data_IF_032259098188
#
_entry.id   IF_032259098188
#
_cell.length_a   1.000
_cell.length_b   1.000
_cell.length_c   1.000
_cell.angle_alpha   90.00
_cell.angle_beta   90.00
_cell.angle_gamma   90.00
#
_symmetry.space_group_name_H-M   'P 1'
#
loop_
_entity.id
_entity.type
_entity.pdbx_description
1 polymer ?
#
# COMPACT_ATOMS: atom_id res chain seq x y z
N UNK A 1 3.61 -18.07 1.98
CA UNK A 1 2.79 -17.04 1.26
C UNK A 1 2.65 -16.80 -1.04
N UNK A 2 2.22 -17.75 -1.25
CA UNK A 2 2.50 -18.03 -2.77
C UNK A 2 1.10 -17.66 -3.10
N UNK A 3 1.30 -16.91 -4.48
CA UNK A 3 0.39 -16.32 -5.61
C UNK A 3 -0.01 -15.07 -4.42
N UNK A 4 0.43 -14.25 -3.32
CA UNK A 4 0.13 -13.22 -2.65
C UNK A 4 -0.16 -12.18 -3.10
N UNK A 5 0.43 -11.86 -4.31
CA UNK A 5 0.34 -10.62 -5.10
C UNK A 5 1.00 -9.16 -4.63
N UNK A 6 0.69 -8.24 -4.75
CA UNK A 6 1.15 -7.22 -4.01
C UNK A 6 1.21 -6.87 -2.38
N UNK A 7 2.33 -6.47 -1.83
CA UNK A 7 2.44 -6.67 -0.39
C UNK A 7 3.46 -5.27 -0.10
N UNK A 8 2.63 -5.00 1.36
CA UNK A 8 3.50 -3.70 1.98
C UNK A 8 3.69 -4.09 3.34
N UNK A 9 4.49 -3.67 3.85
CA UNK A 9 5.38 -3.89 5.17
C UNK A 9 5.80 -2.63 5.89
N UNK A 10 5.23 -3.36 7.37
CA UNK A 10 5.35 -2.51 8.30
C UNK A 10 6.31 -2.40 9.33
N UNK A 11 7.21 -1.95 9.75
CA UNK A 11 8.09 -2.56 11.53
C UNK A 11 7.42 -1.42 13.07
N UNK A 12 7.47 -1.95 13.74
CA UNK A 12 7.27 -0.83 14.89
C UNK A 12 8.18 -1.51 16.01
N UNK A 13 8.64 -0.58 16.77
CA UNK A 13 9.53 -1.11 18.11
C UNK A 13 9.21 -0.37 19.25
N UNK A 14 8.89 -0.69 20.25
CA UNK A 14 8.45 0.14 21.27
C UNK A 14 9.32 -0.60 22.69
N UNK A 15 9.01 0.27 24.06
CA UNK A 15 9.58 0.31 25.38
C UNK A 15 8.25 0.43 26.21
N UNK A 16 9.19 -0.39 27.49
CA UNK A 16 7.42 0.49 28.80
C UNK A 16 6.46 -0.66 28.83
N UNK A 17 5.69 -0.20 29.73
CA UNK A 17 4.56 -0.95 30.32
C UNK A 17 3.67 -1.57 28.69
N UNK A 18 3.31 -0.47 27.79
CA UNK A 18 2.07 -0.60 26.74
C UNK A 18 3.16 -0.65 25.29
N UNK A 19 3.90 -1.31 25.44
CA UNK A 19 4.92 -1.48 24.63
C UNK A 19 4.82 -2.01 23.27
N UNK A 20 3.79 -3.59 23.09
CA UNK A 20 3.21 -4.28 22.51
C UNK A 20 2.00 -3.16 21.41
N UNK A 21 1.22 -2.45 22.43
CA UNK A 21 0.35 -1.84 21.49
C UNK A 21 1.14 -0.79 20.85
N UNK A 22 1.57 -0.23 21.36
CA UNK A 22 2.97 1.23 20.76
C UNK A 22 3.36 0.55 19.61
N UNK A 23 3.85 -0.75 19.79
CA UNK A 23 5.11 -1.32 18.67
C UNK A 23 3.83 -1.52 17.60
N UNK A 24 2.46 -2.24 18.17
CA UNK A 24 1.90 -2.10 17.00
C UNK A 24 1.09 -1.49 16.05
N UNK A 25 0.99 0.01 17.08
CA UNK A 25 0.74 1.18 16.17
C UNK A 25 1.95 1.73 15.16
N UNK A 26 2.90 1.87 15.77
CA UNK A 26 3.99 2.49 15.14
C UNK A 26 4.03 1.34 13.80
N UNK A 27 4.22 0.12 13.47
CA UNK A 27 4.10 -0.65 12.59
C UNK A 27 3.01 -0.46 11.69
N UNK A 28 1.97 -0.20 11.99
CA UNK A 28 1.00 0.17 11.13
C UNK A 28 0.92 1.56 10.57
N UNK A 29 1.70 2.92 11.30
CA UNK A 29 1.82 3.87 10.88
C UNK A 29 3.29 3.98 10.18
N UNK A 30 4.12 2.90 9.81
CA UNK A 30 5.31 3.15 9.70
C UNK A 30 5.17 3.33 7.49
N UNK A 31 6.11 4.40 7.68
CA UNK A 31 6.11 5.27 6.15
C UNK A 31 6.24 4.09 5.22
N UNK A 32 6.44 2.69 5.04
CA UNK A 32 6.52 1.52 4.42
C UNK A 32 5.07 1.06 4.09
N UNK A 33 4.10 1.42 4.39
CA UNK A 33 2.92 1.16 4.49
C UNK A 33 1.95 2.48 3.75
N UNK A 34 2.47 2.32 2.18
CA UNK A 34 1.61 3.84 1.69
C UNK A 34 0.53 3.69 1.45
N UNK A 35 -0.25 2.89 1.35
CA UNK A 35 -1.97 2.68 1.13
C UNK A 35 -2.42 2.43 1.96
N UNK A 36 -2.63 2.00 3.45
CA UNK A 36 -2.44 1.76 4.56
C UNK A 36 -3.02 0.15 4.86
N UNK A 37 -3.13 -0.56 5.65
CA UNK A 37 -3.41 -1.95 5.55
C UNK A 37 -4.75 -2.31 6.02
N UNK A 38 -5.84 -1.51 5.85
CA UNK A 38 -7.19 -1.30 5.56
C UNK A 38 -8.20 -2.12 4.63
N UNK A 39 -7.37 -2.09 3.38
CA UNK A 39 -7.84 -2.97 2.25
C UNK A 39 -6.90 -4.08 1.79
N UNK A 40 -6.46 -4.64 3.02
CA UNK A 40 -5.41 -5.96 2.45
C UNK A 40 -5.98 -6.62 3.56
N UNK A 41 -6.60 -8.17 2.23
CA UNK A 41 -7.09 -9.14 2.40
C UNK A 41 -6.39 -10.75 3.34
N UNK A 42 -5.34 -9.93 3.04
CA UNK A 42 -4.33 -11.16 4.35
C UNK A 42 -3.38 -10.85 4.47
N UNK A 43 -2.92 -10.58 6.07
CA UNK A 43 -2.15 -10.25 7.23
C UNK A 43 -1.13 -10.88 7.41
N UNK A 44 -0.28 -10.88 7.31
CA UNK A 44 0.69 -11.80 8.28
C UNK A 44 1.55 -10.97 9.54
N UNK A 45 1.54 -10.83 10.33
CA UNK A 45 2.68 -10.23 11.52
C UNK A 45 3.55 -11.00 12.51
N UNK A 46 4.12 -10.66 12.94
CA UNK A 46 5.48 -11.24 13.95
C UNK A 46 5.82 -10.79 14.97
N UNK A 47 5.49 -10.64 16.58
CA UNK A 47 6.32 -10.12 17.58
C UNK A 47 7.06 -10.80 17.31
N UNK A 48 8.43 -10.11 17.90
CA UNK A 48 9.64 -10.44 18.81
C UNK A 48 9.69 -9.48 19.83
N UNK A 49 9.96 -10.23 20.97
CA UNK A 49 10.53 -9.89 22.79
C UNK A 49 11.62 -10.90 23.32
N UNK A 50 11.83 -10.05 24.27
CA UNK A 50 12.64 -10.87 25.62
C UNK A 50 11.48 -11.89 26.37
N UNK A 51 12.07 -12.59 27.32
CA UNK A 51 11.40 -13.71 28.57
C UNK A 51 10.27 -13.14 28.48
N UNK A 52 10.11 -11.39 28.97
CA UNK A 52 8.67 -11.19 29.44
C UNK A 52 7.70 -11.12 28.42
N UNK A 53 8.16 -11.39 26.91
CA UNK A 53 6.65 -11.40 26.01
C UNK A 53 5.30 -12.55 26.72
N UNK A 54 4.82 -12.07 26.90
CA UNK A 54 3.25 -12.92 27.60
C UNK A 54 2.56 -12.79 26.71
N UNK A 55 1.10 -13.68 26.44
CA UNK A 55 -0.01 -14.01 25.67
C UNK A 55 -0.50 -12.64 25.35
N UNK A 56 -0.85 -12.36 26.86
CA UNK A 56 -1.11 -11.06 27.30
C UNK A 56 -1.06 -9.99 25.80
N UNK A 57 0.25 -9.69 26.22
CA UNK A 57 1.05 -8.43 25.08
C UNK A 57 0.43 -8.97 23.92
N UNK A 58 0.98 -10.03 23.74
CA UNK A 58 0.57 -10.45 21.83
C UNK A 58 -0.70 -10.53 21.51
N UNK A 59 -2.15 -10.25 22.69
CA UNK A 59 -3.52 -10.30 22.44
C UNK A 59 -3.46 -8.72 22.36
N UNK A 60 -2.80 -8.03 23.34
CA UNK A 60 -3.03 -6.08 22.96
C UNK A 60 -3.30 -6.05 21.72
N UNK A 61 -1.21 -5.92 20.82
CA UNK A 61 -1.10 -6.19 20.29
C UNK A 61 -1.73 -6.43 18.51
N UNK A 62 -2.47 -7.83 18.90
CA UNK A 62 -3.57 -8.29 17.74
C UNK A 62 -4.88 -7.53 17.93
N UNK A 63 -5.25 -7.42 18.66
CA UNK A 63 -6.84 -6.21 18.54
C UNK A 63 -6.62 -5.01 18.75
N UNK A 64 -5.15 -3.86 18.36
CA UNK A 64 -4.78 -3.18 17.47
C UNK A 64 -5.00 -3.38 16.21
N UNK A 65 -4.58 -4.49 15.60
CA UNK A 65 -4.29 -4.62 14.36
C UNK A 65 -5.69 -5.24 13.61
N UNK A 66 -6.78 -5.26 14.93
CA UNK A 66 -7.97 -6.11 14.35
C UNK A 66 -8.32 -5.20 13.99
N UNK A 67 -8.68 -4.51 15.15
CA UNK A 67 -9.48 -2.66 14.96
C UNK A 67 -9.30 -2.47 13.85
N UNK A 68 -7.98 -2.29 12.88
CA UNK A 68 -7.75 -1.28 11.63
C UNK A 68 -7.86 -1.74 10.49
N UNK A 69 -8.28 -3.33 10.58
CA UNK A 69 -7.96 -4.24 8.79
C UNK A 69 -9.43 -4.52 8.60
N UNK A 70 -9.49 -5.09 7.35
CA UNK A 70 -10.98 -5.58 6.69
C UNK A 70 -11.39 -6.48 8.02
N UNK A 71 -12.43 -6.51 8.37
CA UNK A 71 -12.90 -7.87 9.38
C UNK A 71 -13.02 -8.98 8.66
N UNK A 72 -12.77 -9.04 7.03
CA UNK A 72 -12.84 -10.61 6.43
C UNK A 72 -11.84 -10.79 6.23
N UNK A 73 -10.59 -10.09 6.37
CA UNK A 73 -9.19 -10.65 5.98
C UNK A 73 -8.74 -11.22 7.24
N UNK A 74 -7.75 -12.71 6.32
CA UNK A 74 -7.44 -13.65 6.99
C UNK A 74 -6.18 -12.70 8.06
N UNK A 75 -5.88 -13.01 8.86
CA UNK A 75 -4.89 -12.82 9.80
C UNK A 75 -4.09 -13.72 10.38
N UNK A 76 -2.96 -13.96 10.42
CA UNK A 76 -1.63 -15.22 10.72
C UNK A 76 -0.80 -14.05 11.77
N UNK A 77 -0.57 -14.99 12.79
CA UNK A 77 0.10 -14.08 13.65
C UNK A 77 1.15 -15.12 14.16
N UNK A 78 2.99 -14.73 14.61
CA UNK A 78 4.08 -15.23 14.53
C UNK A 78 4.08 -14.78 15.46
N UNK A 79 5.00 -15.27 16.90
CA UNK A 79 5.44 -14.43 18.60
C UNK A 79 6.75 -15.57 18.51
N UNK A 80 7.64 -14.58 18.45
CA UNK A 80 8.81 -15.41 18.81
C UNK A 80 9.60 -14.80 20.01
N UNK A 81 10.03 -15.51 20.99
CA UNK A 81 11.11 -15.02 21.99
C UNK A 81 12.78 -15.16 22.28
N UNK A 82 13.48 -13.79 22.23
CA UNK A 82 14.46 -14.07 21.73
C UNK A 82 15.32 -13.72 23.17
N UNK A 83 15.77 -13.80 23.92
CA UNK A 83 16.62 -13.55 25.04
C UNK A 83 17.45 -12.33 24.77
N UNK A 84 17.98 -12.21 24.04
CA UNK A 84 19.10 -10.86 23.40
C UNK A 84 18.31 -9.29 23.63
N UNK A 85 16.61 -9.56 23.21
CA UNK A 85 16.10 -8.30 23.43
C UNK A 85 15.61 -8.21 24.75
N UNK A 86 15.90 -7.18 25.68
CA UNK A 86 15.36 -6.78 26.83
C UNK A 86 14.67 -5.25 26.53
N UNK A 87 13.40 -5.73 27.57
CA UNK A 87 12.77 -4.72 27.84
C UNK A 87 12.14 -3.47 26.42
N UNK A 88 12.48 -4.27 24.94
CA UNK A 88 11.23 -3.89 23.84
C UNK A 88 11.19 -4.88 23.40
N UNK A 89 9.75 -4.39 22.50
CA UNK A 89 9.32 -5.63 21.58
C UNK A 89 9.36 -4.82 20.21
N UNK A 90 9.59 -5.74 19.41
CA UNK A 90 9.33 -5.35 17.73
C UNK A 90 8.73 -6.04 17.06
N UNK A 91 7.24 -5.34 16.31
CA UNK A 91 6.43 -6.04 15.26
C UNK A 91 6.84 -5.79 13.75
N UNK A 92 6.71 -6.93 13.30
CA UNK A 92 6.95 -6.67 11.47
C UNK A 92 5.30 -6.88 10.75
N UNK A 93 4.91 -6.24 10.13
CA UNK A 93 3.50 -6.40 9.71
C UNK A 93 4.07 -6.63 7.84
N UNK A 94 3.14 -7.58 7.42
CA UNK A 94 3.44 -8.11 6.05
C UNK A 94 1.44 -7.96 5.80
N UNK A 95 1.12 -6.67 4.96
CA UNK A 95 0.01 -6.98 4.39
C UNK A 95 0.41 -7.35 2.96
N UNK A 96 -1.01 -8.01 2.12
CA UNK A 96 -0.75 -8.66 1.14
C UNK A 96 -2.52 -8.91 0.39
N UNK A 97 -2.19 -9.30 -0.56
CA UNK A 97 -3.43 -9.25 -1.56
C UNK A 97 -4.72 -7.66 -1.30
N UNK A 98 -3.86 -7.19 -1.63
CA UNK A 98 -4.95 -5.38 -1.44
C UNK A 98 -5.80 -6.12 -2.25
N UNK A 99 -7.32 -5.45 -1.86
CA UNK A 99 -8.22 -5.32 -3.64
C UNK A 99 -7.70 -3.81 -4.70
N UNK A 100 -7.45 -4.69 -5.51
CA UNK A 100 -7.40 -3.41 -6.28
C UNK A 100 -8.45 -2.65 -6.14
N UNK A 101 -7.77 -1.50 -6.67
CA UNK A 101 -8.63 -0.45 -6.78
C UNK A 101 -9.10 -0.52 -8.34
N UNK A 102 -10.28 -0.52 -8.74
CA UNK A 102 -10.53 -0.18 -10.08
C UNK A 102 -10.18 1.07 -10.82
N UNK A 103 -8.89 0.95 -11.40
CA UNK A 103 -8.58 1.96 -12.19
C UNK A 103 -9.79 2.37 -13.04
N UNK A 104 -10.96 3.75 -12.46
CA UNK A 104 -11.90 3.71 -13.54
C UNK A 104 -10.93 3.71 -14.49
N UNK A 105 -10.70 3.38 -15.51
CA UNK A 105 -10.35 3.28 -16.75
C UNK A 105 -10.79 4.60 -17.27
N UNK A 106 -10.36 5.33 -17.85
CA UNK A 106 -11.00 6.52 -18.58
C UNK A 106 -11.06 6.59 -20.00
N UNK A 107 -11.15 4.68 -20.29
CA UNK A 107 -11.80 4.26 -21.50
C UNK A 107 -13.14 4.02 -21.72
N UNK A 108 -13.62 5.28 -22.18
CA UNK A 108 -14.86 5.36 -23.07
C UNK A 108 -14.56 4.73 -24.40
N UNK A 109 -15.19 3.73 -24.59
CA UNK A 109 -15.53 2.98 -25.81
C UNK A 109 -16.43 4.53 -25.92
N UNK A 110 -16.88 5.04 -26.97
CA UNK A 110 -17.70 5.54 -27.90
C UNK A 110 -17.55 5.60 -29.05
N UNK A 111 -18.80 4.76 -29.67
CA UNK A 111 -18.86 4.16 -30.88
C UNK A 111 -18.77 5.31 -32.41
N UNK A 112 -18.02 4.98 -33.30
CA UNK A 112 -18.57 5.45 -34.92
C UNK A 112 -19.36 6.42 -34.60
N UNK A 113 -18.80 7.49 -35.19
CA UNK A 113 -19.48 8.55 -35.81
C UNK A 113 -19.02 9.39 -36.61
N UNK A 114 -19.43 9.29 -38.22
CA UNK A 114 -18.58 9.99 -39.09
C UNK A 114 -18.32 11.34 -38.90
N UNK A 115 -17.35 11.66 -39.90
CA UNK A 115 -17.10 13.41 -39.96
C UNK A 115 -18.09 14.51 -40.21
N UNK A 116 -18.92 14.69 -39.44
CA UNK A 116 -19.61 15.94 -40.15
C UNK A 116 -19.39 17.12 -39.74
N UNK A 117 -18.38 17.38 -41.48
CA UNK A 117 -18.16 19.11 -41.23
C UNK A 117 -19.61 20.14 -40.92
N UNK A 118 -19.06 21.01 -40.24
CA UNK A 118 -19.68 22.37 -39.99
C UNK A 118 -19.05 23.38 -39.26
N UNK A 119 -18.89 24.51 -39.99
CA UNK A 119 -18.64 25.59 -39.22
C UNK A 119 -18.80 25.98 -37.56
N UNK A 120 -17.74 27.29 -37.19
CA UNK A 120 -17.79 28.15 -36.57
C UNK A 120 -17.25 27.95 -34.95
N UNK A 121 -16.40 27.64 -34.39
CA UNK A 121 -15.85 28.32 -33.72
C UNK A 121 -13.85 28.31 -33.76
N UNK A 122 -13.30 29.31 -34.11
CA UNK A 122 -12.23 29.42 -33.94
C UNK A 122 -10.96 29.04 -32.84
N UNK A 123 -10.64 28.02 -32.90
CA UNK A 123 -9.98 27.87 -31.96
C UNK A 123 -8.61 27.73 -31.60
N UNK A 124 -7.71 28.57 -31.22
CA UNK A 124 -6.60 29.52 -31.22
C UNK A 124 -5.19 28.27 -31.48
N UNK A 125 -4.95 28.06 -32.25
CA UNK A 125 -3.97 27.40 -32.40
C UNK A 125 -2.47 27.90 -31.65
N UNK A 126 -1.92 26.83 -30.61
CA UNK A 126 -0.58 27.91 -30.18
C UNK A 126 0.17 28.07 -31.39
N UNK A 127 1.18 28.65 -30.99
CA UNK A 127 2.27 29.09 -32.00
C UNK A 127 3.48 28.22 -32.64
N UNK A 128 3.53 27.07 -31.48
CA UNK A 128 4.24 26.13 -31.51
C UNK A 128 3.98 24.77 -32.60
N UNK A 129 2.83 24.81 -32.67
CA UNK A 129 2.07 23.90 -33.72
C UNK A 129 1.83 23.92 -34.74
N UNK A 130 2.05 25.92 -35.14
CA UNK A 130 1.92 26.12 -36.37
C UNK A 130 3.59 25.88 -37.23
N UNK A 131 4.30 25.78 -36.99
CA UNK A 131 5.26 25.85 -37.89
C UNK A 131 5.59 23.99 -38.34
N UNK A 132 5.28 23.71 -39.65
CA UNK A 132 5.65 23.39 -40.73
C UNK A 132 6.81 22.88 -41.16
N UNK A 133 7.22 21.21 -41.03
CA UNK A 133 8.29 21.04 -41.56
C UNK A 133 8.75 21.47 -42.82
N UNK A 134 10.27 21.37 -43.11
CA UNK A 134 10.71 21.45 -44.31
C UNK A 134 12.33 20.88 -43.92
N UNK A 135 12.53 19.56 -43.34
CA UNK A 135 14.00 18.72 -43.36
C UNK A 135 14.36 18.41 -44.61
N UNK A 136 15.12 19.19 -45.09
CA UNK A 136 16.16 18.45 -46.35
C UNK A 136 16.99 18.04 -46.10
N UNK A 137 17.00 16.66 -45.95
CA UNK A 137 18.59 16.10 -46.18
C UNK A 137 19.15 16.35 -47.61
N UNK A 138 20.55 16.33 -47.63
CA UNK A 138 20.56 16.21 -49.02
C UNK A 138 21.43 14.86 -48.86
N UNK A 139 20.98 13.76 -49.91
CA UNK A 139 21.72 12.78 -50.30
C UNK A 139 23.76 13.03 -50.37
N UNK A 140 24.39 11.82 -49.87
CA UNK A 140 25.60 12.12 -50.63
C UNK A 140 25.79 10.75 -51.02
#
# INVERSE_FOLDING_TARGET
MANAGSSLMGIGTATGKTRARDAALNAIQSPLLDLGIERATGIVWNITGGSHLTLFKVNTAAEVIYDLVDPTANLIFGAVIDPSISGQVSITLIATRFKRRLAQGDTGLGNNRQPSFNEGNSFDIPEFLKKKGRSRYPRA
#
